data_IF_878601422161
#
_entry.id   IF_878601422161
#
_cell.length_a   1.000
_cell.length_b   1.000
_cell.length_c   1.000
_cell.angle_alpha   90.00
_cell.angle_beta   90.00
_cell.angle_gamma   90.00
#
_symmetry.space_group_name_H-M   'P 1'
#
loop_
_entity.id
_entity.type
_entity.pdbx_description
1 polymer ?
#
# COMPACT_ATOMS: atom_id res chain seq x y z
N UNK A 1 -26.52 -3.22 17.63
CA UNK A 1 -25.70 -2.38 18.30
C UNK A 1 -24.29 -2.24 17.65
N UNK A 2 -23.62 -1.99 17.30
CA UNK A 2 -22.40 -2.09 17.20
C UNK A 2 -21.58 -1.26 18.27
N UNK A 3 -20.89 -1.93 19.04
CA UNK A 3 -19.49 -1.65 19.90
C UNK A 3 -18.03 -1.62 19.95
N UNK A 4 -17.92 -3.02 19.18
CA UNK A 4 -16.31 -2.38 19.01
C UNK A 4 -15.76 -3.10 17.28
N UNK A 5 -15.49 -2.33 16.81
CA UNK A 5 -14.96 -2.19 15.01
C UNK A 5 -13.51 -2.46 15.62
N UNK A 6 -13.25 -3.37 14.40
CA UNK A 6 -11.78 -3.96 13.65
C UNK A 6 -11.63 -2.89 12.24
N UNK A 7 -10.99 -2.19 12.47
CA UNK A 7 -10.07 -1.39 11.29
C UNK A 7 -9.08 -2.02 10.65
N UNK A 8 -8.89 -2.94 9.49
CA UNK A 8 -7.81 -3.43 9.30
C UNK A 8 -6.71 -2.48 8.86
N UNK A 9 -6.50 -1.28 9.49
CA UNK A 9 -5.10 -0.56 9.01
C UNK A 9 -4.05 -0.30 10.16
N UNK A 10 -3.08 0.38 10.34
CA UNK A 10 -2.51 0.72 11.01
C UNK A 10 -2.95 1.70 11.66
N UNK A 11 -2.88 1.77 13.11
CA UNK A 11 -3.31 3.18 13.92
C UNK A 11 -3.55 5.13 13.87
N UNK A 12 -3.93 5.13 13.38
CA UNK A 12 -3.39 7.03 12.62
C UNK A 12 -2.56 7.50 13.60
N UNK A 13 -1.61 8.02 12.91
CA UNK A 13 -0.73 9.00 13.81
C UNK A 13 -1.22 10.24 13.96
N UNK A 14 -2.02 10.93 13.21
CA UNK A 14 -2.20 11.98 13.92
C UNK A 14 -3.42 11.67 15.35
N UNK A 15 -3.51 12.41 16.01
CA UNK A 15 -4.40 12.34 17.41
C UNK A 15 -5.79 13.21 16.81
N UNK A 16 -6.07 13.88 15.53
CA UNK A 16 -7.12 14.54 14.98
C UNK A 16 -7.56 13.70 13.88
N UNK A 17 -7.41 12.67 13.84
CA UNK A 17 -8.57 11.49 13.11
C UNK A 17 -9.70 11.54 13.48
N UNK A 18 -10.18 11.62 12.21
CA UNK A 18 -11.97 11.65 12.15
C UNK A 18 -12.09 9.71 13.02
N UNK A 19 -11.50 9.14 12.67
CA UNK A 19 -12.05 8.04 13.75
C UNK A 19 -12.23 8.15 15.17
N UNK A 20 -11.29 9.23 15.59
CA UNK A 20 -11.57 9.18 17.22
C UNK A 20 -12.40 9.88 17.89
N UNK A 21 -12.69 10.96 16.73
CA UNK A 21 -14.49 11.85 17.01
C UNK A 21 -15.39 10.21 16.94
N UNK A 22 -15.69 9.75 16.14
CA UNK A 22 -16.29 8.40 16.05
C UNK A 22 -16.29 7.80 16.94
N UNK A 23 -15.20 7.15 17.69
CA UNK A 23 -15.28 6.30 18.63
C UNK A 23 -15.94 7.03 20.05
N UNK A 24 -15.62 8.68 19.99
CA UNK A 24 -15.95 9.34 21.37
C UNK A 24 -17.63 9.77 21.28
N UNK A 25 -18.18 10.20 20.07
CA UNK A 25 -19.70 10.13 19.76
C UNK A 25 -20.32 9.03 19.97
N UNK A 26 -19.69 8.18 19.23
CA UNK A 26 -21.31 6.74 19.32
C UNK A 26 -21.05 5.85 20.13
N UNK A 27 -19.45 6.11 21.41
CA UNK A 27 -19.18 5.26 22.09
C UNK A 27 -18.81 3.68 21.50
N UNK A 28 -18.03 3.88 20.63
CA UNK A 28 -17.78 2.58 20.42
C UNK A 28 -16.18 2.66 20.50
N UNK A 29 -15.52 1.73 20.55
CA UNK A 29 -14.41 1.03 20.38
C UNK A 29 -13.39 0.36 19.33
N UNK A 30 -12.71 1.69 18.74
CA UNK A 30 -11.74 1.40 17.53
C UNK A 30 -10.78 0.28 17.83
N UNK A 31 -10.73 -0.56 17.12
CA UNK A 31 -9.21 -1.67 17.03
C UNK A 31 -8.38 -1.38 15.61
N UNK A 32 -7.47 -1.27 15.88
CA UNK A 32 -6.44 -0.48 14.83
C UNK A 32 -6.00 -1.83 14.47
N UNK A 33 -5.48 -2.95 13.62
CA UNK A 33 -4.99 -3.75 13.45
C UNK A 33 -4.37 -4.33 11.86
N UNK A 34 -3.67 -4.09 11.07
CA UNK A 34 -3.50 -4.03 9.76
C UNK A 34 -3.85 -5.88 9.47
N UNK A 35 -4.52 -6.27 8.38
CA UNK A 35 -4.27 -7.70 7.78
C UNK A 35 -3.45 -7.68 7.21
N UNK A 36 -2.94 -6.66 6.44
CA UNK A 36 -1.82 -7.15 5.41
C UNK A 36 -0.44 -6.16 5.64
N UNK A 37 0.96 -6.89 4.98
CA UNK A 37 1.69 -5.95 5.67
C UNK A 37 2.95 -6.16 4.45
N UNK A 38 3.53 -5.05 3.98
CA UNK A 38 4.94 -5.43 3.38
C UNK A 38 6.15 -5.83 3.49
N UNK A 39 6.30 -6.75 2.81
CA UNK A 39 7.79 -7.41 3.09
C UNK A 39 8.99 -7.46 1.97
N UNK A 40 10.26 -7.64 1.76
CA UNK A 40 10.76 -7.61 0.90
C UNK A 40 11.40 -9.22 0.34
N UNK A 41 11.41 -8.86 -0.84
CA UNK A 41 11.46 -10.04 -1.34
C UNK A 41 13.23 -10.45 -1.06
N UNK A 42 13.41 -11.62 -1.14
CA UNK A 42 14.75 -12.25 -0.52
C UNK A 42 15.46 -12.28 -1.56
N UNK A 43 17.05 -12.03 -1.59
CA UNK A 43 18.02 -12.40 -2.73
C UNK A 43 18.08 -12.99 -3.60
N UNK A 44 17.28 -14.31 -3.09
CA UNK A 44 17.20 -15.62 -4.00
C UNK A 44 16.26 -15.47 -5.15
N UNK A 45 15.00 -14.85 -4.46
CA UNK A 45 13.47 -14.53 -5.20
C UNK A 45 13.90 -13.31 -6.50
N UNK A 46 14.56 -12.17 -5.51
CA UNK A 46 15.02 -11.47 -6.46
C UNK A 46 15.53 -11.75 -8.18
N UNK A 47 16.78 -12.55 -7.99
CA UNK A 47 17.58 -13.49 -8.80
C UNK A 47 16.76 -14.39 -10.19
N UNK A 48 16.11 -15.04 -9.66
CA UNK A 48 14.53 -15.35 -10.40
C UNK A 48 14.30 -14.09 -11.64
N UNK A 49 14.39 -13.03 -11.43
CA UNK A 49 14.16 -11.90 -12.15
C UNK A 49 15.02 -11.71 -13.16
N UNK A 50 16.31 -12.03 -12.83
CA UNK A 50 17.27 -12.26 -13.83
C UNK A 50 17.55 -10.42 -14.36
N UNK A 51 17.21 -9.82 -13.39
CA UNK A 51 17.62 -8.36 -13.12
C UNK A 51 19.04 -8.05 -12.50
N UNK A 52 19.83 -7.24 -13.05
CA UNK A 52 21.52 -6.97 -12.05
C UNK A 52 20.97 -5.15 -12.32
N UNK A 53 21.04 -4.46 -11.16
CA UNK A 53 20.58 -3.58 -10.80
C UNK A 53 21.89 -2.38 -11.31
N UNK A 54 23.31 -2.83 -11.46
CA UNK A 54 24.51 -2.42 -12.10
C UNK A 54 24.24 -2.09 -13.77
N UNK A 55 23.60 -2.46 -14.45
CA UNK A 55 23.00 -2.56 -15.37
C UNK A 55 22.15 -1.31 -15.96
N UNK A 56 21.48 -0.50 -14.78
CA UNK A 56 20.53 0.44 -14.61
C UNK A 56 21.57 1.74 -14.04
N UNK A 57 20.77 3.12 -14.99
CA UNK A 57 21.65 4.33 -14.62
C UNK A 57 20.69 5.48 -13.62
N UNK A 58 19.26 4.67 -13.63
CA UNK A 58 18.99 5.60 -12.56
C UNK A 58 17.59 4.79 -12.46
N UNK A 59 17.05 5.24 -11.16
CA UNK A 59 15.99 4.27 -9.95
C UNK A 59 14.86 5.16 -10.40
N UNK A 60 13.65 4.74 -10.71
CA UNK A 60 12.14 5.42 -9.91
C UNK A 60 11.72 4.89 -9.13
N UNK A 61 11.67 5.50 -7.99
CA UNK A 61 11.03 5.14 -6.72
C UNK A 61 9.41 6.21 -6.93
N UNK A 62 8.52 5.02 -6.28
CA UNK A 62 6.74 5.32 -6.45
C UNK A 62 6.55 5.36 -5.07
N UNK A 63 7.56 5.05 -4.25
CA UNK A 63 6.94 4.75 -2.60
C UNK A 63 8.09 5.05 -1.89
N UNK A 64 8.01 5.22 -0.20
CA UNK A 64 8.81 4.37 0.17
C UNK A 64 9.47 3.38 0.51
N UNK A 65 8.03 2.64 0.24
CA UNK A 65 8.68 1.03 0.48
C UNK A 65 9.78 0.36 -0.13
N UNK A 66 9.48 1.24 -1.47
CA UNK A 66 10.41 1.25 -2.61
C UNK A 66 11.49 1.10 -2.14
N UNK A 67 11.96 2.59 -1.91
CA UNK A 67 13.35 3.22 -1.28
C UNK A 67 13.70 1.76 -0.32
N UNK A 68 13.05 2.06 0.51
CA UNK A 68 13.35 0.73 1.68
C UNK A 68 14.28 -0.70 1.17
N UNK A 69 13.14 -0.93 0.21
CA UNK A 69 13.07 -2.59 -0.16
C UNK A 69 14.25 -2.46 -1.30
N UNK A 70 14.64 -1.58 -2.15
CA UNK A 70 15.16 -1.15 -3.14
C UNK A 70 16.95 -1.58 -2.02
N UNK A 71 17.22 -0.36 -1.00
CA UNK A 71 18.75 -0.15 -0.93
C UNK A 71 18.95 -1.49 0.04
N UNK A 72 18.00 -1.90 0.62
CA UNK A 72 17.77 -3.48 1.95
C UNK A 72 18.65 -4.78 0.74
N UNK A 73 17.52 -4.56 -0.32
CA UNK A 73 17.86 -5.63 -1.14
C UNK A 73 19.00 -5.75 -2.16
N UNK A 74 19.86 -4.39 -2.34
CA UNK A 74 21.26 -4.17 -3.20
C UNK A 74 22.36 -4.57 -2.07
N UNK A 75 22.15 -4.17 -0.70
CA UNK A 75 22.86 -4.75 0.64
C UNK A 75 22.88 -5.78 0.59
N UNK A 76 21.99 -6.68 0.75
CA UNK A 76 21.78 -8.12 0.76
C UNK A 76 22.60 -8.63 -0.38
N UNK A 77 22.05 -8.42 -1.28
CA UNK A 77 22.89 -8.62 -3.03
C UNK A 77 24.35 -8.23 -2.51
N UNK A 78 24.95 -7.60 -1.85
CA UNK A 78 26.20 -6.60 -1.82
C UNK A 78 26.80 -6.04 -3.11
N UNK A 79 25.62 -5.76 -3.84
CA UNK A 79 25.57 -4.67 -4.83
C UNK A 79 25.68 -2.93 -4.50
N UNK A 80 27.55 -2.53 -4.53
CA UNK A 80 27.52 -1.09 -4.16
C UNK A 80 26.44 0.11 -5.32
N UNK A 81 25.76 0.51 -4.49
CA UNK A 81 25.48 1.56 -5.66
C UNK A 81 26.19 2.56 -6.11
N UNK A 82 26.21 3.05 -7.64
CA UNK A 82 27.32 3.79 -7.83
C UNK A 82 26.54 5.52 -7.30
N UNK A 83 27.55 6.33 -7.20
CA UNK A 83 27.74 7.41 -6.90
C UNK A 83 27.06 8.44 -7.95
N UNK A 84 27.00 7.97 -9.16
CA UNK A 84 26.14 8.30 -10.30
C UNK A 84 25.26 8.44 -10.63
N UNK A 85 24.53 7.71 -9.93
CA UNK A 85 23.06 6.84 -10.13
C UNK A 85 22.10 8.18 -9.77
N UNK A 86 20.93 8.23 -10.55
CA UNK A 86 20.00 8.84 -10.93
C UNK A 86 19.02 8.03 -9.77
N UNK A 87 18.29 9.19 -9.50
CA UNK A 87 16.91 9.36 -8.81
C UNK A 87 15.62 9.80 -9.28
N UNK A 88 14.12 9.26 -9.58
CA UNK A 88 13.56 10.17 -10.34
C UNK A 88 12.10 9.35 -9.16
N UNK A 89 11.91 10.78 -8.46
CA UNK A 89 10.74 10.32 -7.52
C UNK A 89 9.70 10.82 -7.19
N UNK A 90 8.23 10.06 -7.39
CA UNK A 90 7.19 11.13 -7.80
C UNK A 90 7.10 12.02 -6.70
N UNK A 91 7.49 12.16 -5.38
CA UNK A 91 7.01 13.59 -4.53
C UNK A 91 8.45 13.96 -4.37
N UNK A 92 8.22 15.25 -3.83
CA UNK A 92 9.54 15.64 -3.19
C UNK A 92 9.83 15.27 -1.72
N UNK A 93 8.54 14.66 -1.03
CA UNK A 93 9.09 14.06 0.18
C UNK A 93 9.62 12.74 -0.04
N UNK A 94 9.20 11.87 -0.93
CA UNK A 94 9.54 10.73 -1.68
C UNK A 94 11.52 11.04 -1.83
N UNK A 95 11.32 12.23 -2.30
CA UNK A 95 12.87 12.21 -2.94
C UNK A 95 13.54 12.60 -1.31
N UNK A 96 13.29 12.98 -0.83
CA UNK A 96 13.95 13.48 0.64
C UNK A 96 14.44 12.51 1.58
N UNK A 97 13.14 11.48 1.24
CA UNK A 97 13.35 10.31 1.97
C UNK A 97 14.52 9.27 1.74
N UNK A 98 15.54 9.54 0.54
CA UNK A 98 16.37 9.06 -0.31
C UNK A 98 17.72 9.30 0.79
N UNK A 99 17.53 10.48 1.23
CA UNK A 99 18.69 10.79 2.45
C UNK A 99 19.61 9.76 3.97
N UNK A 100 18.19 8.86 4.02
CA UNK A 100 18.41 7.40 4.74
C UNK A 100 19.54 6.55 4.28
N UNK A 101 19.45 6.65 2.97
CA UNK A 101 19.93 5.33 2.58
C UNK A 101 21.34 5.99 1.42
N UNK A 102 21.49 7.31 1.07
CA UNK A 102 22.64 7.94 0.28
C UNK A 102 22.67 9.59 0.37
N UNK A 103 23.58 10.31 0.19
CA UNK A 103 23.48 11.60 0.44
C UNK A 103 23.07 12.20 -1.11
N UNK A 104 22.20 13.14 -0.65
CA UNK A 104 21.24 13.43 -1.24
C UNK A 104 22.23 14.79 -2.08
N UNK A 105 22.42 14.92 -3.54
CA UNK A 105 22.86 15.20 -4.22
C UNK A 105 21.48 16.26 -5.72
N UNK A 106 21.21 17.16 -5.61
CA UNK A 106 20.09 18.41 -6.29
C UNK A 106 20.23 17.81 -7.76
N UNK A 107 21.47 17.60 -8.36
CA UNK A 107 21.24 17.29 -9.48
C UNK A 107 21.70 15.88 -10.42
N UNK A 108 21.21 14.80 -8.74
CA UNK A 108 20.63 13.66 -9.48
C UNK A 108 19.55 12.88 -8.47
N UNK A 109 19.16 13.78 -8.35
CA UNK A 109 17.45 13.59 -7.81
C UNK A 109 16.59 14.56 -8.28
N UNK A 110 15.75 13.62 -8.78
CA UNK A 110 14.26 14.68 -9.44
C UNK A 110 13.25 14.55 -9.09
N UNK A 111 12.13 15.04 -8.97
CA UNK A 111 10.53 14.55 -8.69
C UNK A 111 9.55 15.42 -9.37
N UNK A 112 8.38 14.92 -9.00
CA UNK A 112 7.28 15.25 -9.19
C UNK A 112 6.39 16.04 -8.21
N UNK A 113 4.93 16.29 -8.65
CA UNK A 113 4.78 17.18 -7.73
C UNK A 113 2.86 16.48 -7.48
N UNK A 114 2.38 15.92 -8.16
CA UNK A 114 1.24 15.27 -7.91
C UNK A 114 0.99 13.84 -6.99
N UNK A 115 2.30 13.40 -7.34
CA UNK A 115 2.59 11.69 -6.70
C UNK A 115 2.15 10.65 -8.09
N UNK A 116 1.82 11.31 -8.82
CA UNK A 116 1.81 10.58 -10.23
C UNK A 116 3.22 10.21 -11.22
N UNK A 117 3.16 9.64 -12.13
CA UNK A 117 4.27 8.97 -12.61
C UNK A 117 4.40 10.30 -13.81
N UNK A 118 3.07 10.70 -14.00
CA UNK A 118 3.35 11.95 -15.31
C UNK A 118 3.86 12.99 -15.09
N UNK A 119 4.23 13.54 -14.31
CA UNK A 119 4.70 14.35 -13.63
C UNK A 119 6.10 14.36 -13.94
N UNK A 120 6.98 12.96 -13.83
CA UNK A 120 8.15 12.62 -14.31
C UNK A 120 8.16 12.57 -15.57
N UNK A 121 7.82 12.39 -16.12
CA UNK A 121 7.90 12.35 -17.86
C UNK A 121 8.58 13.01 -18.50
N UNK A 122 8.32 14.24 -18.13
CA UNK A 122 9.21 15.74 -19.00
C UNK A 122 10.37 15.70 -18.78
N UNK A 123 10.94 15.44 -17.41
CA UNK A 123 11.90 15.30 -16.73
C UNK A 123 12.58 14.63 -17.39
N UNK A 124 11.96 12.66 -17.50
CA UNK A 124 12.70 11.09 -17.92
C UNK A 124 13.11 11.87 -19.34
N UNK A 125 12.22 11.89 -19.95
CA UNK A 125 12.43 12.66 -21.42
C UNK A 125 13.79 12.84 -21.96
N UNK A 126 13.95 14.32 -20.89
CA UNK A 126 15.15 14.89 -21.35
C UNK A 126 16.34 14.01 -20.94
N UNK A 127 16.20 13.22 -19.82
CA UNK A 127 17.20 12.54 -19.99
C UNK A 127 17.15 10.93 -20.18
N UNK A 128 16.65 10.68 -21.49
CA UNK A 128 16.52 9.33 -22.23
C UNK A 128 17.55 8.57 -22.49
N UNK A 129 18.62 8.84 -22.56
CA UNK A 129 19.75 8.16 -22.70
C UNK A 129 19.95 7.51 -21.27
N UNK A 130 19.28 7.75 -20.31
CA UNK A 130 19.07 6.84 -18.83
C UNK A 130 18.66 5.63 -19.34
N UNK A 131 19.03 4.13 -18.28
CA UNK A 131 18.14 2.92 -18.15
C UNK A 131 17.98 2.84 -16.85
N UNK A 132 16.60 2.60 -16.68
CA UNK A 132 15.46 3.52 -15.98
C UNK A 132 15.00 1.69 -15.37
N UNK A 133 15.52 1.78 -13.99
CA UNK A 133 14.84 0.59 -12.82
C UNK A 133 14.11 0.82 -12.22
N UNK A 134 12.62 0.09 -12.30
CA UNK A 134 11.64 0.64 -11.71
C UNK A 134 11.14 -0.35 -10.62
N UNK A 135 11.82 -0.08 -9.21
CA UNK A 135 11.10 -1.06 -8.14
C UNK A 135 10.09 -1.21 -8.12
N UNK A 136 9.36 -1.88 -7.95
CA UNK A 136 8.04 -2.34 -7.71
C UNK A 136 6.92 -3.20 -6.91
N UNK A 137 5.85 -3.24 -6.29
CA UNK A 137 5.37 -4.47 -5.55
C UNK A 137 4.95 -5.67 -6.50
N UNK A 138 4.78 -6.76 -5.90
CA UNK A 138 4.39 -7.92 -6.83
C UNK A 138 2.70 -7.94 -7.19
N UNK A 139 2.06 -7.03 -6.56
CA UNK A 139 0.95 -6.66 -6.60
C UNK A 139 0.98 -5.03 -7.84
N UNK A 140 1.18 -4.88 -8.91
CA UNK A 140 1.20 -3.96 -9.32
C UNK A 140 0.33 -3.47 -11.14
N UNK A 141 0.10 -2.92 -11.80
CA UNK A 141 -0.43 -2.85 -13.29
C UNK A 141 0.66 -2.40 -13.68
N UNK A 142 0.44 -2.48 -15.27
CA UNK A 142 1.00 -2.09 -15.94
C UNK A 142 1.40 -0.45 -16.81
N UNK A 143 0.53 0.06 -16.11
CA UNK A 143 0.33 1.51 -16.17
C UNK A 143 1.57 2.38 -16.14
N UNK A 144 2.43 2.47 -15.35
CA UNK A 144 4.38 2.47 -15.92
C UNK A 144 4.88 2.57 -16.69
N UNK A 145 4.46 1.33 -16.86
CA UNK A 145 5.76 0.48 -18.07
C UNK A 145 4.69 0.46 -19.52
N UNK A 146 3.74 1.00 -19.59
CA UNK A 146 2.60 1.34 -20.75
C UNK A 146 3.47 2.76 -21.06
N UNK A 147 3.29 3.80 -20.07
CA UNK A 147 3.34 5.63 -19.96
C UNK A 147 5.24 5.57 -20.32
N UNK A 148 5.59 4.28 -19.97
CA UNK A 148 7.35 4.80 -19.95
C UNK A 148 7.67 4.05 -21.31
N UNK A 149 7.19 3.07 -22.10
CA UNK A 149 6.69 2.69 -23.33
C UNK A 149 6.20 3.62 -24.80
N UNK A 150 5.53 4.42 -24.07
CA UNK A 150 4.72 5.42 -24.78
C UNK A 150 5.41 6.42 -25.23
N UNK A 151 6.78 6.69 -24.61
CA UNK A 151 8.03 7.63 -24.55
C UNK A 151 9.54 7.33 -25.14
N UNK A 152 9.40 5.98 -25.30
CA UNK A 152 10.46 5.05 -25.76
C UNK A 152 11.51 5.20 -25.15
N UNK A 153 11.32 5.09 -23.11
CA UNK A 153 12.28 5.15 -22.72
C UNK A 153 13.06 3.85 -22.39
N UNK A 154 13.91 4.00 -22.02
CA UNK A 154 14.49 2.41 -21.94
C UNK A 154 14.59 2.08 -20.29
N UNK A 155 13.50 1.04 -19.95
CA UNK A 155 13.02 0.86 -18.93
C UNK A 155 13.22 -0.70 -18.27
N UNK A 156 13.16 -1.22 -17.01
CA UNK A 156 13.12 -2.16 -16.83
C UNK A 156 12.42 -2.42 -15.11
N UNK A 157 11.05 -2.90 -15.29
CA UNK A 157 10.26 -2.97 -14.19
C UNK A 157 10.88 -4.62 -12.96
N UNK A 158 11.17 -4.60 -12.04
CA UNK A 158 11.24 -5.56 -11.06
C UNK A 158 10.39 -5.54 -9.65
N UNK A 159 10.04 -6.46 -9.20
CA UNK A 159 9.82 -6.58 -8.05
C UNK A 159 10.32 -6.43 -6.65
N UNK A 160 10.09 -5.81 -6.15
CA UNK A 160 11.61 -6.07 -5.00
C UNK A 160 10.95 -6.12 -3.78
N UNK A 161 9.40 -6.21 -3.11
CA UNK A 161 8.65 -6.12 -2.74
C UNK A 161 7.48 -6.97 -2.39
N UNK A 162 6.42 -7.65 -1.72
CA UNK A 162 5.48 -7.56 -1.61
C UNK A 162 4.71 -7.20 -0.33
N UNK A 163 2.82 -7.56 -0.94
CA UNK A 163 1.55 -7.31 0.04
C UNK A 163 1.87 -8.72 0.30
N UNK A 164 1.52 -9.19 1.61
CA UNK A 164 1.46 -10.39 2.26
C UNK A 164 0.29 -10.64 3.80
N UNK A 165 -0.10 -11.36 3.78
CA UNK A 165 -1.03 -11.60 4.94
C UNK A 165 -0.37 -11.70 6.44
N UNK A 166 -1.08 -9.98 6.90
CA UNK A 166 -0.13 -10.04 8.22
C UNK A 166 -0.84 -10.98 9.38
N UNK A 167 -0.21 -12.44 9.79
CA UNK A 167 -0.96 -13.24 9.94
C UNK A 167 -1.30 -13.08 11.37
N UNK A 168 -2.78 -13.51 12.11
CA UNK A 168 -2.83 -13.40 13.48
C UNK A 168 -2.14 -14.53 14.11
N UNK A 169 -1.92 -14.22 15.40
CA UNK A 169 -1.83 -14.95 16.63
C UNK A 169 -2.82 -15.91 17.11
N UNK A 170 -2.42 -17.04 17.59
CA UNK A 170 -3.51 -18.00 18.16
C UNK A 170 -4.43 -16.95 18.98
N UNK A 171 -3.65 -15.99 20.07
CA UNK A 171 -4.47 -15.38 20.76
C UNK A 171 -5.16 -14.40 20.67
N UNK A 172 -5.45 -13.71 19.32
CA UNK A 172 -5.70 -13.35 18.10
C UNK A 172 -6.97 -13.62 18.12
N UNK A 173 -6.11 -14.74 17.13
CA UNK A 173 -7.87 -15.23 16.76
C UNK A 173 -8.95 -16.38 17.98
N UNK A 174 -8.49 -16.55 18.90
CA UNK A 174 -9.15 -16.83 20.00
C UNK A 174 -9.93 -15.73 20.67
N UNK A 175 -9.02 -14.56 20.73
CA UNK A 175 -9.96 -13.38 21.07
C UNK A 175 -10.51 -12.47 20.14
N UNK A 176 -10.78 -13.19 19.20
CA UNK A 176 -11.77 -12.39 17.61
C UNK A 176 -13.14 -12.16 18.33
N UNK A 177 -13.08 -10.78 18.67
CA UNK A 177 -14.74 -10.82 19.26
C UNK A 177 -15.19 -9.02 18.71
N UNK A 178 -15.34 -8.88 17.12
CA UNK A 178 -15.82 -7.51 16.94
C UNK A 178 -17.31 -7.88 16.25
N UNK A 179 -17.91 -6.64 16.50
CA UNK A 179 -18.91 -6.20 15.93
C UNK A 179 -19.51 -5.96 14.56
N UNK A 180 -18.26 -5.11 13.98
CA UNK A 180 -17.65 -5.11 12.71
C UNK A 180 -16.64 -4.77 12.30
N UNK A 181 -16.04 -5.17 11.28
CA UNK A 181 -14.35 -5.47 10.16
C UNK A 181 -15.13 -4.77 9.17
N UNK A 182 -13.93 -3.99 9.13
CA UNK A 182 -13.55 -2.40 7.73
C UNK A 182 -12.47 -2.81 6.76
N UNK A 183 -12.44 -2.90 5.91
CA UNK A 183 -11.41 -3.51 4.97
C UNK A 183 -11.08 -2.58 3.99
N UNK A 184 -10.11 -2.36 3.30
CA UNK A 184 -9.81 -1.31 2.33
C UNK A 184 -8.90 -1.99 1.72
N UNK A 185 -8.88 -3.11 0.72
CA UNK A 185 -8.07 -4.06 -0.10
C UNK A 185 -8.51 -5.20 -0.01
N UNK A 186 -8.66 -6.06 -1.20
CA UNK A 186 -8.71 -7.21 -1.38
C UNK A 186 -7.77 -8.17 -0.59
N UNK A 187 -6.83 -7.87 -0.04
CA UNK A 187 -5.54 -8.43 -0.05
C UNK A 187 -5.74 -8.54 1.56
N UNK A 188 -6.56 -8.03 1.98
CA UNK A 188 -7.32 -7.82 3.62
C UNK A 188 -8.30 -8.81 3.84
N UNK A 189 -9.18 -8.96 2.75
CA UNK A 189 -10.30 -10.04 2.53
C UNK A 189 -9.89 -11.28 2.62
N UNK A 190 -8.73 -11.68 1.95
CA UNK A 190 -8.29 -12.49 1.94
C UNK A 190 -7.14 -13.32 2.84
N UNK A 191 -6.31 -12.06 4.01
CA UNK A 191 -6.06 -12.21 4.72
C UNK A 191 -7.06 -12.95 5.84
N UNK A 192 -8.24 -12.33 5.71
CA UNK A 192 -9.49 -13.25 6.66
C UNK A 192 -10.00 -13.99 6.90
N UNK A 193 -10.02 -14.75 5.39
CA UNK A 193 -10.07 -15.96 4.87
C UNK A 193 -8.87 -17.10 4.90
N UNK A 194 -7.66 -16.67 5.21
CA UNK A 194 -6.91 -17.22 5.48
C UNK A 194 -6.33 -17.77 7.27
N UNK A 195 -6.59 -16.44 7.92
CA UNK A 195 -6.34 -16.69 9.04
C UNK A 195 -7.57 -17.10 9.71
N UNK A 196 -8.80 -17.50 9.06
CA UNK A 196 -10.15 -17.70 9.74
C UNK A 196 -10.71 -18.51 8.54
N UNK A 197 -10.34 -19.80 8.45
CA UNK A 197 -10.74 -20.25 7.29
C UNK A 197 -12.78 -21.08 7.48
N UNK A 198 -13.10 -20.82 8.75
CA UNK A 198 -13.97 -21.70 8.83
C UNK A 198 -14.87 -20.08 9.74
N UNK A 199 -14.42 -18.86 9.04
CA UNK A 199 -15.34 -17.58 9.46
C UNK A 199 -16.40 -17.65 8.86
N UNK A 200 -17.40 -17.84 10.09
CA UNK A 200 -18.82 -17.29 9.99
C UNK A 200 -19.02 -15.91 10.18
N UNK A 201 -19.98 -15.38 9.44
CA UNK A 201 -19.38 -13.41 9.65
C UNK A 201 -20.57 -13.89 10.65
N UNK A 202 -22.11 -14.51 10.96
CA UNK A 202 -23.32 -14.25 11.42
C UNK A 202 -24.11 -12.73 11.40
N UNK A 203 -23.79 -12.24 12.73
CA UNK A 203 -23.75 -10.55 12.98
C UNK A 203 -23.17 -9.75 12.42
N UNK A 204 -22.17 -9.95 12.18
CA UNK A 204 -20.53 -9.26 12.07
C UNK A 204 -20.83 -8.66 10.86
N UNK A 205 -20.90 -6.83 10.94
CA UNK A 205 -21.21 -6.08 10.11
C UNK A 205 -19.89 -6.18 9.36
N UNK A 206 -20.12 -5.53 8.22
CA UNK A 206 -18.92 -5.97 6.87
C UNK A 206 -18.71 -4.37 6.30
N UNK A 207 -17.59 -4.21 6.61
CA UNK A 207 -17.91 -2.12 5.31
C UNK A 207 -16.61 -2.30 4.61
N UNK A 208 -16.28 -2.13 3.67
CA UNK A 208 -15.49 -2.38 2.77
C UNK A 208 -15.49 -0.68 2.12
N UNK A 209 -14.08 -0.15 1.23
CA UNK A 209 -13.32 1.09 0.64
C UNK A 209 -13.23 0.76 -0.50
N UNK A 210 -13.66 1.16 -1.87
CA UNK A 210 -13.48 1.04 -3.15
C UNK A 210 -13.84 -0.60 -3.79
N UNK A 211 -14.52 -0.49 -4.81
CA UNK A 211 -14.98 -1.79 -5.09
C UNK A 211 -14.20 -2.75 -5.83
N UNK A 212 -13.28 -3.02 -5.81
CA UNK A 212 -12.17 -3.83 -5.72
C UNK A 212 -12.21 -4.60 -4.38
N UNK A 213 -12.16 -4.09 -3.64
CA UNK A 213 -12.81 -4.37 -1.93
C UNK A 213 -13.65 -5.32 -2.22
N UNK A 214 -14.97 -4.37 -2.34
CA UNK A 214 -16.21 -4.91 -2.01
C UNK A 214 -16.43 -6.49 -2.94
N UNK A 215 -15.92 -6.14 -4.09
CA UNK A 215 -16.01 -7.64 -5.23
C UNK A 215 -15.58 -8.53 -4.56
N UNK A 216 -14.17 -8.47 -3.60
CA UNK A 216 -13.22 -9.55 -3.05
C UNK A 216 -14.12 -10.05 -1.99
N UNK A 217 -15.20 -9.16 -1.39
CA UNK A 217 -15.89 -9.49 -0.19
C UNK A 217 -16.95 -10.65 -0.94
N UNK A 218 -17.59 -10.00 -1.27
CA UNK A 218 -18.43 -11.13 -2.56
C UNK A 218 -18.19 -12.27 -2.91
N UNK A 219 -17.27 -12.10 -3.51
CA UNK A 219 -16.70 -13.50 -4.07
C UNK A 219 -16.16 -14.61 -2.70
N UNK A 220 -15.42 -13.91 -1.77
CA UNK A 220 -15.36 -14.28 -0.56
C UNK A 220 -16.73 -14.92 0.36
N UNK A 221 -17.80 -15.08 -0.35
CA UNK A 221 -19.13 -15.12 0.17
C UNK A 221 -19.89 -14.45 1.60
N UNK A 222 -18.99 -12.97 1.90
CA UNK A 222 -19.34 -11.90 3.03
C UNK A 222 -20.62 -11.05 2.57
N UNK A 223 -21.30 -11.14 2.82
CA UNK A 223 -22.38 -9.99 3.47
C UNK A 223 -22.18 -8.71 3.59
N UNK A 224 -22.54 -7.63 2.32
CA UNK A 224 -21.62 -6.29 2.85
C UNK A 224 -23.14 -5.09 3.64
N UNK A 225 -22.50 -4.65 4.35
CA UNK A 225 -23.66 -3.96 5.34
C UNK A 225 -23.26 -2.34 5.06
N UNK A 226 -21.96 -2.15 4.94
CA UNK A 226 -21.65 -0.81 4.33
C UNK A 226 -20.55 -0.98 3.35
N UNK A 227 -20.37 -0.37 1.49
CA UNK A 227 -19.57 0.18 0.63
C UNK A 227 -19.72 1.69 0.78
N UNK A 228 -18.18 2.03 0.58
CA UNK A 228 -17.68 3.05 0.25
C UNK A 228 -16.31 3.32 -0.75
N UNK A 229 -16.36 4.46 -1.80
CA UNK A 229 -16.97 5.48 -1.23
C UNK A 229 -18.40 5.46 -2.39
N UNK A 230 -19.09 6.39 -2.10
CA UNK A 230 -20.03 6.84 -2.59
C UNK A 230 -20.40 7.85 -2.87
N UNK A 231 -21.25 8.53 -3.94
CA UNK A 231 -21.59 10.14 -3.79
C UNK A 231 -21.93 10.66 -2.68
N UNK A 232 -22.76 9.77 -1.93
CA UNK A 232 -23.42 10.62 -0.30
C UNK A 232 -22.07 10.62 0.34
N UNK A 233 -21.07 9.85 0.86
CA UNK A 233 -20.03 9.29 1.53
C UNK A 233 -18.84 9.22 0.76
N UNK A 234 -17.85 10.02 0.64
CA UNK A 234 -16.41 9.92 -0.48
C UNK A 234 -15.57 8.99 0.06
N UNK A 235 -15.87 9.10 1.99
CA UNK A 235 -14.69 8.60 2.80
C UNK A 235 -15.85 7.60 4.16
N UNK A 236 -14.46 6.79 4.19
CA UNK A 236 -14.66 5.13 5.14
C UNK A 236 -15.50 5.79 6.19
N UNK A 237 -14.76 6.81 7.05
CA UNK A 237 -15.33 7.85 8.21
C UNK A 237 -16.33 8.42 7.71
N UNK A 238 -17.03 9.22 6.85
CA UNK A 238 -18.08 9.71 6.76
C UNK A 238 -19.60 8.50 6.97
N UNK A 239 -19.12 7.48 6.49
CA UNK A 239 -20.00 5.76 6.13
C UNK A 239 -20.45 5.70 7.53
N UNK A 240 -19.02 5.51 7.99
CA UNK A 240 -19.53 5.13 9.77
C UNK A 240 -20.29 5.53 10.09
N UNK A 241 -20.15 7.07 10.24
CA UNK A 241 -20.65 8.17 11.07
C UNK A 241 -22.33 7.36 10.49
N UNK A 242 -22.63 7.68 9.61
CA UNK A 242 -23.91 7.54 9.38
C UNK A 242 -24.20 6.09 9.49
N UNK A 243 -23.58 5.25 8.99
CA UNK A 243 -24.24 3.91 9.61
C UNK A 243 -24.29 3.83 11.31
N UNK A 244 -23.44 4.11 11.91
CA UNK A 244 -23.37 4.35 13.37
C UNK A 244 -24.85 4.90 13.65
N UNK A 245 -25.20 6.39 12.79
CA UNK A 245 -26.19 7.01 13.23
C UNK A 245 -27.66 6.28 13.11
N UNK A 246 -27.59 5.33 12.00
CA UNK A 246 -28.75 4.53 11.61
C UNK A 246 -28.93 3.33 12.72
N UNK A 247 -28.00 2.61 13.25
CA UNK A 247 -28.18 2.26 14.33
C UNK A 247 -28.58 2.27 15.41
N UNK A 248 -28.72 3.75 15.67
CA UNK A 248 -28.96 4.18 17.24
C UNK A 248 -30.47 4.18 17.22
N UNK A 249 -30.86 4.76 15.87
CA UNK A 249 -32.51 4.95 15.61
C UNK A 249 -33.37 3.59 15.78
#
# INVERSE_FOLDING_TARGET
MIKKILVSQPKPSSEKSPYYDIASKFGVELVFRPFIKVEGITAKDFRTQKVNILDYTAIVFTSRHAIDHFFTLAKELRVAIPEDMKYFCVTETISLYIQKYVQYRKRKVFFGNTGKIDDLIPTMVKHKTEKYLVPMSDVHNDSIANMLDSKKLNHQECVMYRTVSNDFTPEEVETFDYDMLVFFSPSGIESLTKNFPNFEQGKIAIATFGPSTAQAAKDAGLRLDLEAPSEKYPSMTGALQHYLLQEQN
#
